data_IF_932510940257
#
_entry.id   IF_932510940257
#
_cell.length_a   1.000
_cell.length_b   1.000
_cell.length_c   1.000
_cell.angle_alpha   90.00
_cell.angle_beta   90.00
_cell.angle_gamma   90.00
#
_symmetry.space_group_name_H-M   'P 1'
#
loop_
_entity.id
_entity.type
_entity.pdbx_description
1 polymer ?
#
# COMPACT_ATOMS: atom_id res chain seq x y z
N UNK A 1 9.96 -4.96 -12.86
CA UNK A 1 9.79 -5.07 -14.18
C UNK A 1 8.32 -5.19 -14.87
N UNK A 2 7.37 -5.45 -13.97
CA UNK A 2 6.25 -5.66 -14.59
C UNK A 2 5.59 -4.37 -15.19
N UNK A 3 5.82 -2.94 -14.42
CA UNK A 3 5.33 -1.82 -15.07
C UNK A 3 5.44 -1.54 -16.65
N UNK A 4 6.82 -1.77 -17.39
CA UNK A 4 7.43 -1.54 -18.34
C UNK A 4 6.70 -2.83 -19.74
N UNK A 5 6.16 -3.63 -19.04
CA UNK A 5 5.21 -5.03 -19.68
C UNK A 5 4.20 -4.52 -19.82
N UNK A 6 3.41 -3.99 -18.82
CA UNK A 6 1.68 -3.57 -18.51
C UNK A 6 1.49 -2.17 -18.99
N UNK A 7 2.57 -0.98 -19.31
CA UNK A 7 2.10 -0.17 -19.74
C UNK A 7 3.53 0.32 -20.24
N UNK A 8 3.82 0.12 -21.52
CA UNK A 8 5.23 0.73 -22.20
C UNK A 8 4.79 2.10 -22.94
N UNK A 9 4.24 2.58 -23.09
CA UNK A 9 3.92 4.01 -23.88
C UNK A 9 4.85 4.92 -22.78
N UNK A 10 5.47 5.82 -23.52
CA UNK A 10 6.91 6.65 -22.93
C UNK A 10 6.10 7.97 -22.32
N UNK A 11 5.14 8.35 -22.81
CA UNK A 11 3.96 9.63 -22.34
C UNK A 11 3.67 9.19 -20.93
N UNK A 12 3.64 7.25 -20.61
CA UNK A 12 2.84 7.12 -19.17
C UNK A 12 3.87 6.90 -18.16
N UNK A 13 4.95 7.69 -17.98
CA UNK A 13 6.15 7.68 -17.13
C UNK A 13 5.63 7.55 -15.19
N UNK A 14 4.55 8.71 -15.32
CA UNK A 14 4.29 8.77 -14.06
C UNK A 14 3.71 7.35 -13.35
N UNK A 15 2.48 7.07 -14.35
CA UNK A 15 1.97 6.17 -14.56
C UNK A 15 2.52 4.99 -13.98
N UNK A 16 3.62 4.31 -15.08
CA UNK A 16 4.72 3.57 -14.34
C UNK A 16 5.19 3.31 -13.34
N UNK A 17 5.53 4.67 -12.75
CA UNK A 17 6.51 4.74 -11.44
C UNK A 17 5.40 4.39 -9.88
N UNK A 18 4.35 4.91 -10.32
CA UNK A 18 3.32 5.00 -9.17
C UNK A 18 2.95 2.92 -9.43
N UNK A 19 3.14 2.55 -10.00
CA UNK A 19 2.19 1.02 -10.64
C UNK A 19 3.60 0.50 -10.48
N UNK A 20 5.20 0.71 -10.37
CA UNK A 20 5.79 0.15 -9.87
C UNK A 20 6.13 0.22 -8.05
N UNK A 21 5.87 1.57 -7.54
CA UNK A 21 5.75 1.43 -6.26
C UNK A 21 4.56 0.51 -5.38
N UNK A 22 3.60 0.37 -5.96
CA UNK A 22 2.86 -0.18 -5.84
C UNK A 22 2.53 -1.71 -5.62
N UNK A 23 3.56 -2.34 -6.86
CA UNK A 23 3.91 -3.92 -7.21
C UNK A 23 4.78 -4.23 -6.09
N UNK A 24 5.58 -3.29 -5.92
CA UNK A 24 6.37 -3.62 -4.42
C UNK A 24 5.92 -3.38 -3.41
N UNK A 25 5.14 -2.98 -2.78
CA UNK A 25 4.24 -2.94 -1.20
C UNK A 25 3.76 -4.20 -1.64
N UNK A 26 2.92 -4.95 -2.35
CA UNK A 26 2.23 -5.97 -2.58
C UNK A 26 3.47 -7.42 -1.95
N UNK A 27 4.22 -6.93 -3.22
CA UNK A 27 5.48 -8.21 -2.77
C UNK A 27 6.25 -8.39 -1.19
N UNK A 28 6.22 -6.94 -0.69
CA UNK A 28 6.99 -7.36 0.51
C UNK A 28 5.54 -7.41 1.89
N UNK A 29 4.59 -6.75 1.55
CA UNK A 29 3.17 -6.94 2.51
C UNK A 29 3.14 -9.06 2.14
N UNK A 30 3.18 -9.42 1.23
CA UNK A 30 3.50 -10.83 0.73
C UNK A 30 4.00 -12.07 1.52
N UNK A 31 5.32 -10.70 1.60
CA UNK A 31 6.20 -12.04 2.23
C UNK A 31 6.33 -11.63 3.65
N UNK A 32 5.70 -11.05 4.19
CA UNK A 32 4.93 -10.11 5.51
C UNK A 32 4.12 -11.24 6.18
N UNK A 33 3.38 -11.38 5.45
CA UNK A 33 1.90 -12.56 5.68
C UNK A 33 2.20 -13.72 5.45
N UNK A 34 3.01 -14.31 4.48
CA UNK A 34 3.48 -15.44 4.03
C UNK A 34 4.90 -16.62 4.78
N UNK A 35 5.57 -16.07 5.13
CA UNK A 35 6.97 -15.98 5.95
C UNK A 35 7.23 -15.30 7.21
N UNK A 36 7.13 -14.11 7.28
CA UNK A 36 7.34 -13.47 8.52
C UNK A 36 6.95 -12.94 9.61
N UNK A 37 5.53 -12.71 9.59
CA UNK A 37 4.85 -12.71 10.22
C UNK A 37 4.28 -13.47 11.49
N UNK A 38 3.83 -13.71 13.12
CA UNK A 38 3.17 -14.45 13.37
C UNK A 38 1.19 -13.96 13.62
N UNK A 39 0.98 -15.07 13.52
CA UNK A 39 -0.69 -14.54 13.39
C UNK A 39 -1.02 -13.12 14.63
N UNK A 40 -0.73 -13.10 15.89
CA UNK A 40 -0.90 -12.05 16.07
C UNK A 40 -0.39 -10.38 15.43
N UNK A 41 1.10 -10.68 15.05
CA UNK A 41 1.72 -9.55 14.46
C UNK A 41 0.92 -9.05 13.26
N UNK A 42 0.41 -10.24 12.43
CA UNK A 42 -0.20 -10.05 10.84
C UNK A 42 -1.93 -9.09 11.42
N UNK A 43 -2.41 -9.86 12.32
CA UNK A 43 -3.59 -8.94 12.88
C UNK A 43 -3.76 -7.52 13.41
N UNK A 44 -2.26 -7.28 14.10
CA UNK A 44 -1.86 -6.22 14.63
C UNK A 44 -1.48 -5.06 13.19
N UNK A 45 -1.17 -5.72 12.27
CA UNK A 45 -0.48 -5.44 10.88
C UNK A 45 -1.91 -4.82 10.46
N UNK A 46 -2.37 -5.63 10.36
CA UNK A 46 -4.01 -5.69 9.12
C UNK A 46 -4.75 -4.58 10.48
N UNK A 47 -4.60 -4.49 11.55
CA UNK A 47 -5.92 -3.32 12.38
C UNK A 47 -5.07 -1.85 11.75
N UNK A 48 -3.55 -1.94 11.81
CA UNK A 48 -3.35 -0.43 11.02
C UNK A 48 -3.63 -0.50 10.49
N UNK A 49 -3.54 -1.31 8.80
CA UNK A 49 -3.49 -0.78 7.05
C UNK A 49 -5.34 -0.54 7.45
N UNK A 50 -6.22 -1.24 8.47
CA UNK A 50 -7.20 -0.83 8.34
C UNK A 50 -8.11 0.24 8.89
N UNK A 51 -6.86 0.78 9.90
CA UNK A 51 -7.54 2.09 10.44
C UNK A 51 -7.04 3.35 9.65
N UNK A 52 -5.77 2.85 8.71
CA UNK A 52 -4.98 3.52 8.10
C UNK A 52 -4.90 5.34 9.01
N UNK A 53 -3.99 5.12 9.68
CA UNK A 53 -4.12 5.95 11.06
C UNK A 53 -2.19 5.67 11.39
N UNK A 54 -1.20 6.10 10.79
CA UNK A 54 0.41 6.37 10.98
C UNK A 54 0.80 6.99 12.24
N UNK A 55 0.05 7.51 13.18
CA UNK A 55 0.04 7.53 14.53
C UNK A 55 -0.11 6.79 15.71
N UNK A 56 -1.08 5.60 15.41
CA UNK A 56 -1.63 4.60 16.27
C UNK A 56 -0.98 3.16 15.90
N UNK A 57 0.44 3.03 15.34
CA UNK A 57 0.69 1.65 15.29
C UNK A 57 1.25 0.98 16.19
N UNK A 58 0.56 -0.17 16.68
CA UNK A 58 0.74 -0.52 17.86
C UNK A 58 2.32 -0.36 17.95
N UNK A 59 2.81 -0.31 19.67
CA UNK A 59 4.10 -0.48 20.01
C UNK A 59 4.64 -1.85 20.25
N UNK A 60 3.98 -3.03 20.13
CA UNK A 60 4.29 -4.56 20.03
C UNK A 60 4.51 -5.15 18.69
N UNK A 61 4.22 -4.40 17.44
CA UNK A 61 4.53 -4.25 15.80
C UNK A 61 6.23 -4.94 16.01
N UNK A 62 6.45 -5.37 14.89
CA UNK A 62 7.94 -5.41 14.98
C UNK A 62 8.70 -4.43 14.26
N UNK A 63 9.39 -3.60 14.43
CA UNK A 63 10.18 -2.76 13.62
C UNK A 63 9.93 -2.50 11.73
N UNK A 64 9.87 -3.76 11.32
CA UNK A 64 10.09 -3.90 10.18
C UNK A 64 8.60 -3.57 9.38
N UNK A 65 7.50 -4.20 10.07
CA UNK A 65 6.03 -3.83 9.87
C UNK A 65 5.74 -2.97 10.20
N UNK A 66 6.09 -2.02 11.28
CA UNK A 66 5.86 -0.61 11.50
C UNK A 66 6.53 0.46 10.31
N UNK A 67 7.66 0.38 10.09
CA UNK A 67 8.52 0.57 8.75
C UNK A 67 7.53 0.56 7.51
N UNK A 68 6.74 -0.73 7.13
CA UNK A 68 6.48 -1.43 6.14
C UNK A 68 5.13 -0.53 6.02
N UNK A 69 4.18 -0.10 6.85
CA UNK A 69 3.23 0.48 6.85
C UNK A 69 2.81 2.02 6.68
N UNK A 70 4.06 2.28 7.20
CA UNK A 70 4.77 3.90 7.56
C UNK A 70 4.85 4.34 5.94
N UNK A 71 5.72 3.14 5.32
CA UNK A 71 6.07 3.76 3.68
C UNK A 71 4.80 3.71 2.56
N UNK A 72 3.85 2.90 3.14
CA UNK A 72 3.08 2.12 2.11
C UNK A 72 1.78 3.37 2.38
N UNK A 73 1.46 4.00 3.99
CA UNK A 73 0.74 5.03 4.34
C UNK A 73 1.42 6.69 3.12
N UNK A 74 2.80 6.95 3.36
CA UNK A 74 3.42 7.89 2.78
C UNK A 74 3.76 7.97 1.45
N UNK A 75 3.72 6.74 0.77
CA UNK A 75 3.23 6.62 -0.52
C UNK A 75 1.92 6.72 -1.28
N UNK A 76 1.02 5.98 -0.54
CA UNK A 76 -0.20 5.72 -1.18
C UNK A 76 -0.85 7.60 -1.37
N UNK A 77 -0.08 8.65 -0.33
CA UNK A 77 -0.69 9.73 0.06
C UNK A 77 -0.18 10.72 -0.95
N UNK A 78 1.23 10.27 -1.22
CA UNK A 78 2.23 10.99 -2.11
C UNK A 78 1.34 10.44 -3.81
N UNK A 79 1.05 9.27 -4.12
CA UNK A 79 0.41 8.93 -5.53
C UNK A 79 -0.70 9.67 -5.30
N UNK A 80 -1.78 9.59 -4.43
CA UNK A 80 -3.04 10.33 -4.78
C UNK A 80 -2.88 11.94 -5.13
N UNK A 81 -1.64 12.54 -4.20
CA UNK A 81 -1.45 13.96 -4.28
C UNK A 81 -1.02 13.93 -5.69
N UNK A 82 -0.22 13.55 -6.40
CA UNK A 82 0.60 13.38 -7.68
C UNK A 82 -0.61 13.11 -8.78
N UNK A 83 -1.49 12.80 -8.61
CA UNK A 83 -2.45 12.23 -9.34
C UNK A 83 -3.68 13.20 -9.26
N UNK A 84 -4.07 13.75 -8.07
CA UNK A 84 -4.92 15.38 -8.11
C UNK A 84 -4.08 16.32 -8.77
N UNK A 85 -3.03 16.25 -8.58
CA UNK A 85 -2.12 17.79 -9.11
C UNK A 85 -2.20 17.32 -10.91
N UNK A 86 -1.96 16.22 -11.47
CA UNK A 86 -1.75 15.73 -12.86
C UNK A 86 -3.36 15.76 -13.39
N UNK A 87 -4.17 15.25 -12.77
CA UNK A 87 -5.43 15.19 -13.55
C UNK A 87 -6.82 15.68 -13.06
N UNK A 88 -6.18 16.72 -11.97
CA UNK A 88 -7.66 17.10 -11.18
C UNK A 88 -8.43 16.32 -10.23
N UNK A 89 -8.17 14.94 -10.20
CA UNK A 89 -9.04 14.08 -9.52
C UNK A 89 -9.01 14.18 -7.69
N UNK A 90 -10.21 14.50 -7.36
CA UNK A 90 -10.33 14.64 -6.00
C UNK A 90 -10.61 13.84 -4.95
N UNK A 91 -10.85 12.27 -5.59
CA UNK A 91 -11.38 11.43 -4.65
C UNK A 91 -10.21 10.38 -4.91
N UNK A 92 -8.87 10.31 -5.33
CA UNK A 92 -8.16 9.28 -5.46
C UNK A 92 -7.60 8.62 -4.23
N UNK A 93 -7.42 8.96 -3.49
CA UNK A 93 -7.11 8.66 -1.78
C UNK A 93 -7.89 7.54 -1.29
N UNK A 94 -9.52 7.76 -1.02
CA UNK A 94 -9.98 6.90 -0.87
C UNK A 94 -9.94 5.77 -1.13
N UNK A 95 -10.04 6.01 -2.74
CA UNK A 95 -10.04 4.59 -3.84
C UNK A 95 -8.68 3.76 -3.66
N UNK A 96 -8.01 4.53 -3.38
CA UNK A 96 -6.26 3.56 -3.26
C UNK A 96 -6.52 3.25 -2.08
N UNK A 97 -7.12 3.56 -0.89
CA UNK A 97 -7.28 3.11 0.35
C UNK A 97 -7.75 2.03 0.66
N UNK A 98 -9.34 1.63 -0.35
CA UNK A 98 -10.03 0.74 -0.10
C UNK A 98 -9.25 -0.47 -1.13
N UNK A 99 -8.23 -0.20 -1.94
CA UNK A 99 -7.76 -1.37 -2.15
C UNK A 99 -6.70 -2.31 -1.50
N UNK A 100 -6.12 -1.23 -0.45
CA UNK A 100 -5.23 -1.35 0.53
C UNK A 100 -5.94 -1.96 1.39
N UNK A 101 -7.17 -2.02 2.39
CA UNK A 101 -7.87 -2.42 3.18
C UNK A 101 -8.57 -3.69 2.83
N UNK A 102 -8.52 -4.79 3.98
CA UNK A 102 -9.07 -5.87 3.61
C UNK A 102 -10.41 -6.10 3.75
N UNK A 103 -11.19 -5.69 2.96
CA UNK A 103 -12.80 -6.15 2.71
C UNK A 103 -13.02 -7.17 3.47
N UNK A 104 -13.52 -7.40 4.61
CA UNK A 104 -12.92 -9.10 5.64
C UNK A 104 -13.84 -10.08 4.98
N UNK A 105 -13.89 -10.11 3.66
CA UNK A 105 -14.15 -11.33 3.31
C UNK A 105 -13.87 -12.51 3.32
N UNK A 106 -13.59 -13.67 3.76
CA UNK A 106 -13.05 -14.74 4.22
C UNK A 106 -12.25 -15.00 2.80
N UNK A 107 -10.87 -15.15 2.69
CA UNK A 107 -10.28 -15.96 1.64
C UNK A 107 -10.99 -17.30 1.59
N UNK A 108 -12.06 -17.73 0.65
CA UNK A 108 -12.54 -18.90 1.17
C UNK A 108 -11.30 -20.14 0.18
#
# INVERSE_FOLDING_TARGET
>A
MCAVGLVFQPNLSNFRKWLTKVVVFILVIDDIYDNYGSLEELQDFTNAVDRWDSKETDENLPNCMKLCFQALYDTTNQIAYEIQKEKGWNRVLPDLKKVMVCDGTPIA
#
